data_IF_686927227545
#
_entry.id   IF_686927227545
#
_cell.length_a   1.000
_cell.length_b   1.000
_cell.length_c   1.000
_cell.angle_alpha   90.00
_cell.angle_beta   90.00
_cell.angle_gamma   90.00
#
_symmetry.space_group_name_H-M   'P 1'
#
loop_
_entity.id
_entity.type
_entity.pdbx_description
1 polymer ?
#
# COMPACT_ATOMS: atom_id res chain seq x y z
N UNK A 1 -16.25 54.95 9.27
CA UNK A 1 -15.54 55.06 8.89
C UNK A 1 -14.67 54.04 8.45
N UNK A 2 -13.99 53.82 7.69
CA UNK A 2 -13.46 52.42 6.77
C UNK A 2 -12.11 52.54 7.56
N UNK A 3 -11.89 52.00 8.57
CA UNK A 3 -10.28 51.87 9.49
C UNK A 3 -9.57 50.64 8.05
N UNK A 4 -8.94 51.24 7.73
CA UNK A 4 -7.87 50.52 7.05
C UNK A 4 -6.65 50.40 8.04
N UNK A 5 -6.38 49.12 8.88
CA UNK A 5 -5.96 48.43 9.39
C UNK A 5 -4.67 47.51 8.16
N UNK A 6 -3.26 48.20 8.69
CA UNK A 6 -2.30 47.23 8.04
C UNK A 6 -1.08 46.81 8.69
N UNK A 7 -0.89 45.53 8.91
CA UNK A 7 0.51 45.09 9.60
C UNK A 7 1.14 44.41 8.84
N UNK A 8 2.32 44.52 8.51
CA UNK A 8 3.73 44.04 7.49
C UNK A 8 4.23 42.76 9.10
N UNK A 9 4.15 42.30 8.44
CA UNK A 9 5.29 40.82 9.50
C UNK A 9 6.72 40.70 8.50
N UNK A 10 6.64 40.76 7.18
CA UNK A 10 8.08 40.78 6.28
C UNK A 10 7.73 41.72 5.23
N UNK A 11 8.60 41.84 4.28
CA UNK A 11 9.36 42.33 3.47
C UNK A 11 7.96 41.15 2.31
N UNK A 12 7.57 40.54 2.33
CA UNK A 12 6.83 39.30 1.50
C UNK A 12 5.07 39.23 2.22
N UNK A 13 5.09 39.33 3.39
CA UNK A 13 3.71 39.25 4.26
C UNK A 13 3.57 40.33 4.65
N UNK A 14 2.16 40.82 4.43
CA UNK A 14 0.94 41.69 4.67
C UNK A 14 -0.08 41.48 5.26
N UNK A 15 -0.88 41.46 6.16
CA UNK A 15 -2.08 41.56 6.22
C UNK A 15 -3.04 42.45 6.58
N UNK A 16 -3.91 43.05 5.56
CA UNK A 16 -4.80 44.37 5.98
C UNK A 16 -6.23 43.89 6.47
N UNK A 17 -6.97 44.71 7.05
CA UNK A 17 -7.77 45.04 7.62
C UNK A 17 -8.90 45.98 7.14
N UNK A 18 -10.10 44.50 6.18
CA UNK A 18 -10.67 45.49 5.11
C UNK A 18 -12.49 45.15 4.76
N UNK A 19 -12.84 46.23 4.99
CA UNK A 19 -14.56 45.89 5.27
C UNK A 19 -14.62 44.54 6.30
N UNK A 20 -13.87 44.89 7.13
CA UNK A 20 -14.17 44.10 8.73
C UNK A 20 -13.69 42.41 8.52
N UNK A 21 -12.89 41.89 6.84
CA UNK A 21 -11.98 40.75 7.10
C UNK A 21 -10.50 41.14 7.00
N UNK A 22 -9.90 39.68 7.96
CA UNK A 22 -8.66 40.00 7.11
C UNK A 22 -8.65 39.02 6.22
N UNK A 23 -7.24 39.73 5.46
CA UNK A 23 -6.92 39.67 4.41
C UNK A 23 -5.54 39.63 4.18
N UNK A 24 -4.64 38.44 3.43
CA UNK A 24 -2.86 38.34 3.89
C UNK A 24 -3.10 38.72 2.32
N UNK A 25 -1.53 39.28 2.34
CA UNK A 25 -0.98 40.03 0.77
C UNK A 25 0.41 38.96 1.13
N UNK A 26 0.74 39.02 -0.12
CA UNK A 26 2.26 37.93 -0.75
C UNK A 26 3.18 38.63 -1.56
N UNK A 27 3.80 39.46 -1.49
CA UNK A 27 4.86 40.58 -2.42
C UNK A 27 3.74 41.36 -2.73
N UNK A 28 2.63 41.78 -2.07
CA UNK A 28 1.80 42.90 -2.87
C UNK A 28 0.43 42.06 -2.89
N UNK A 29 0.29 41.14 -3.63
CA UNK A 29 -0.63 40.61 -4.26
C UNK A 29 -1.77 39.37 -3.36
N UNK A 30 -2.82 39.62 -3.06
CA UNK A 30 -3.89 38.89 -2.71
C UNK A 30 -3.43 37.85 -2.16
N UNK A 31 -3.54 36.50 -0.86
CA UNK A 31 -3.65 35.67 -1.56
C UNK A 31 -4.87 34.74 -0.76
N UNK A 32 -4.97 33.76 -1.92
CA UNK A 32 -6.68 33.28 -2.09
C UNK A 32 -6.82 31.94 -1.57
N UNK A 33 -5.79 31.12 -1.73
CA UNK A 33 -5.79 29.73 -1.42
C UNK A 33 -5.85 28.95 0.26
N UNK A 34 -6.50 30.01 0.82
CA UNK A 34 -7.12 29.28 2.13
C UNK A 34 -8.24 29.19 1.87
N UNK A 35 -9.10 27.90 2.48
CA UNK A 35 -10.69 27.99 2.86
C UNK A 35 -11.03 28.42 3.74
N UNK A 36 -10.09 28.52 5.14
CA UNK A 36 -10.48 29.05 6.57
C UNK A 36 -9.15 29.09 7.40
N UNK A 37 -9.54 30.45 8.39
CA UNK A 37 -8.33 30.47 9.50
C UNK A 37 -8.43 29.91 10.70
N UNK A 38 -9.87 29.84 11.11
CA UNK A 38 -10.21 29.86 12.36
C UNK A 38 -11.46 28.02 12.30
N UNK A 39 -10.75 27.34 13.45
CA UNK A 39 -10.93 26.09 13.65
C UNK A 39 -12.63 25.87 14.59
N UNK A 40 -13.46 25.49 14.17
CA UNK A 40 -14.65 25.85 15.22
C UNK A 40 -14.47 25.01 15.89
N UNK A 41 -14.01 25.45 17.51
CA UNK A 41 -14.51 24.62 18.92
C UNK A 41 -15.52 24.44 19.23
N UNK A 42 -16.07 23.23 19.84
CA UNK A 42 -17.50 22.90 20.62
C UNK A 42 -17.38 23.12 21.50
N UNK A 43 -18.77 24.03 21.96
CA UNK A 43 -19.00 24.92 23.18
C UNK A 43 -19.08 24.33 24.40
N UNK A 44 -19.24 22.81 24.44
CA UNK A 44 -19.57 21.78 25.46
C UNK A 44 -18.57 21.64 26.25
N UNK A 45 -18.79 21.63 27.66
CA UNK A 45 -18.05 21.06 28.86
C UNK A 45 -17.45 19.98 28.81
N UNK A 46 -17.69 19.46 28.44
CA UNK A 46 -17.81 16.88 28.48
C UNK A 46 -16.69 17.27 26.66
N UNK A 47 -17.16 18.04 25.91
CA UNK A 47 -16.43 18.23 24.64
C UNK A 47 -14.78 18.70 25.14
N UNK A 48 -14.85 19.83 25.71
CA UNK A 48 -13.39 20.64 26.24
C UNK A 48 -12.55 19.96 26.90
N UNK A 49 -13.25 19.04 28.03
CA UNK A 49 -11.97 18.02 28.60
C UNK A 49 -11.27 17.20 27.81
N UNK A 50 -11.67 16.86 26.56
CA UNK A 50 -10.72 15.75 25.69
C UNK A 50 -9.75 16.71 25.50
N UNK A 51 -9.89 18.21 24.94
CA UNK A 51 -9.31 19.23 24.48
C UNK A 51 -8.30 19.61 25.13
N UNK A 52 -8.17 19.16 26.66
CA UNK A 52 -6.41 19.62 27.43
C UNK A 52 -5.60 18.91 27.34
N UNK A 53 -5.54 17.72 26.57
CA UNK A 53 -4.47 17.03 26.27
C UNK A 53 -3.74 17.08 24.99
N UNK A 54 -4.30 17.78 24.24
CA UNK A 54 -3.41 17.94 22.68
C UNK A 54 -2.41 18.48 22.96
N UNK A 55 -1.35 18.04 22.31
CA UNK A 55 -0.04 18.18 22.02
C UNK A 55 0.33 18.99 21.25
N UNK A 56 0.16 18.74 20.13
CA UNK A 56 0.06 19.48 18.80
C UNK A 56 -1.33 20.20 17.97
N UNK A 57 -0.77 20.79 16.79
CA UNK A 57 -1.85 21.37 15.89
C UNK A 57 -2.17 20.36 14.85
N UNK A 58 -2.15 18.83 14.65
CA UNK A 58 -1.83 18.13 13.90
C UNK A 58 -2.98 17.04 14.18
N UNK A 59 -2.65 16.90 16.07
CA UNK A 59 -3.28 16.03 16.91
C UNK A 59 -4.80 16.48 17.22
N UNK A 60 -5.01 17.83 17.57
CA UNK A 60 -6.23 18.54 17.12
C UNK A 60 -7.07 18.43 15.85
N UNK A 61 -6.47 18.96 14.56
CA UNK A 61 -6.71 18.40 13.75
C UNK A 61 -7.76 16.76 13.24
N UNK A 62 -6.66 16.06 13.67
CA UNK A 62 -7.31 14.48 13.81
C UNK A 62 -8.59 14.35 14.28
N UNK A 63 -8.32 14.99 15.52
CA UNK A 63 -9.49 14.68 16.81
C UNK A 63 -10.52 15.72 16.16
N UNK A 64 -10.87 16.37 15.47
CA UNK A 64 -11.75 17.04 14.57
C UNK A 64 -12.51 16.91 13.85
N UNK A 65 -12.14 16.78 12.61
CA UNK A 65 -13.08 15.76 11.53
C UNK A 65 -13.63 16.95 11.08
N UNK A 66 -13.90 16.49 9.65
CA UNK A 66 -14.31 17.65 8.13
C UNK A 66 -15.49 18.00 8.54
N UNK A 67 -15.72 17.44 9.84
CA UNK A 67 -18.21 18.36 10.09
C UNK A 67 -17.87 19.70 10.84
N UNK A 68 -16.37 20.10 10.76
CA UNK A 68 -16.08 21.84 11.35
C UNK A 68 -15.78 22.38 9.82
N UNK A 69 -15.95 22.12 8.50
CA UNK A 69 -15.76 22.98 7.78
C UNK A 69 -17.10 23.76 7.31
N UNK A 70 -17.54 25.10 7.12
CA UNK A 70 -18.12 26.07 6.90
C UNK A 70 -19.08 25.22 5.60
N UNK A 71 -19.86 23.93 5.90
CA UNK A 71 -21.15 24.02 4.88
C UNK A 71 -21.57 24.71 4.26
N UNK A 72 -21.52 24.80 3.14
CA UNK A 72 -22.44 25.97 2.45
C UNK A 72 -24.06 26.84 3.35
N UNK A 73 -23.89 27.80 3.92
CA UNK A 73 -24.98 28.17 4.07
C UNK A 73 -24.68 28.63 5.71
N UNK A 74 -24.03 28.21 6.48
CA UNK A 74 -23.67 28.51 8.11
C UNK A 74 -23.16 30.27 8.22
N UNK A 75 -23.55 31.12 8.33
CA UNK A 75 -23.29 32.13 8.93
C UNK A 75 -22.55 32.24 10.33
N UNK A 76 -21.58 31.96 10.70
CA UNK A 76 -20.80 31.88 11.96
C UNK A 76 -20.84 33.39 12.73
N UNK A 77 -21.56 33.75 13.89
CA UNK A 77 -21.04 34.76 14.76
C UNK A 77 -20.45 34.44 15.98
N UNK A 78 -19.24 34.44 15.70
CA UNK A 78 -18.18 34.61 16.47
C UNK A 78 -18.20 36.29 16.89
N UNK A 79 -18.52 36.34 18.09
CA UNK A 79 -18.45 38.07 18.70
C UNK A 79 -16.94 38.18 19.06
N UNK A 80 -16.07 38.33 18.08
CA UNK A 80 -15.23 38.45 18.09
C UNK A 80 -15.00 40.00 17.31
N UNK A 81 -14.78 40.73 17.84
CA UNK A 81 -14.78 42.11 17.00
C UNK A 81 -13.53 41.98 15.76
N UNK A 82 -13.78 42.22 15.03
CA UNK A 82 -13.02 42.08 13.46
C UNK A 82 -11.48 42.73 14.03
N UNK A 83 -11.16 43.95 14.09
CA UNK A 83 -10.45 44.30 14.90
C UNK A 83 -9.50 42.90 16.14
N UNK A 84 -9.87 42.40 16.77
CA UNK A 84 -9.13 41.78 17.92
C UNK A 84 -9.13 40.20 16.81
N UNK A 85 -9.83 40.21 16.19
CA UNK A 85 -9.62 38.64 15.03
C UNK A 85 -8.55 38.91 14.13
N UNK A 86 -8.18 40.46 13.58
CA UNK A 86 -7.10 40.94 12.83
C UNK A 86 -6.07 40.85 13.96
N UNK A 87 -5.74 41.42 14.87
CA UNK A 87 -4.38 40.91 15.62
C UNK A 87 -4.27 39.65 15.96
N UNK A 88 -5.24 38.87 16.05
CA UNK A 88 -4.81 37.61 16.55
C UNK A 88 -4.55 36.69 15.16
N UNK A 89 -4.78 36.82 14.49
CA UNK A 89 -4.37 36.57 13.05
C UNK A 89 -2.54 37.16 12.66
N UNK A 90 -2.79 38.22 12.47
CA UNK A 90 -1.87 39.08 12.77
C UNK A 90 -0.17 38.35 13.49
N UNK A 91 -0.67 37.93 15.08
CA UNK A 91 0.34 37.11 15.92
C UNK A 91 0.35 36.17 15.47
N UNK A 92 -0.71 35.52 15.24
CA UNK A 92 -0.27 33.58 14.76
C UNK A 92 0.54 33.84 13.35
N UNK A 93 0.66 34.75 12.38
CA UNK A 93 1.41 34.66 11.15
C UNK A 93 2.62 35.15 11.66
N UNK A 94 3.03 36.07 12.33
CA UNK A 94 4.30 36.49 13.07
C UNK A 94 4.86 35.38 13.88
N UNK A 95 4.48 34.89 14.62
CA UNK A 95 4.89 33.54 15.55
C UNK A 95 5.45 32.32 14.74
N UNK A 96 4.22 32.15 13.37
CA UNK A 96 5.33 31.47 12.54
C UNK A 96 5.94 31.75 11.29
N UNK A 97 6.61 33.40 11.11
CA UNK A 97 7.38 33.88 10.11
C UNK A 97 8.96 33.10 11.61
N UNK A 98 8.50 34.16 12.39
CA UNK A 98 9.64 33.92 13.89
C UNK A 98 9.78 32.90 14.06
N UNK A 99 9.40 31.73 13.76
CA UNK A 99 9.99 30.55 14.15
C UNK A 99 10.35 29.30 12.62
N UNK A 100 10.46 30.35 11.90
CA UNK A 100 11.12 29.79 10.34
C UNK A 100 10.30 29.94 9.90
N UNK A 101 9.24 29.60 9.55
CA UNK A 101 7.97 28.67 8.78
C UNK A 101 7.72 27.74 9.46
N UNK A 102 7.59 27.17 10.51
CA UNK A 102 7.93 25.76 11.26
C UNK A 102 6.06 25.40 10.58
N UNK A 103 6.06 24.56 10.00
CA UNK A 103 4.45 24.38 9.45
C UNK A 103 3.95 23.37 10.21
N UNK A 104 4.35 23.03 11.25
CA UNK A 104 3.87 22.82 12.78
C UNK A 104 2.71 23.68 13.89
N UNK A 105 3.06 25.12 13.18
CA UNK A 105 2.29 26.33 14.69
C UNK A 105 1.65 27.09 13.37
N UNK A 106 1.24 26.54 12.30
CA UNK A 106 -0.26 27.14 11.43
C UNK A 106 -0.67 26.01 10.53
N UNK A 107 -2.18 26.48 10.53
CA UNK A 107 -2.93 25.00 10.01
C UNK A 107 -2.71 24.58 8.31
N UNK A 108 -2.75 23.35 8.07
CA UNK A 108 -1.87 22.44 6.87
C UNK A 108 -2.77 23.53 5.57
N UNK A 109 -3.73 23.79 5.62
CA UNK A 109 -4.27 24.56 4.55
C UNK A 109 -4.20 26.26 4.30
N UNK A 110 -3.38 26.48 5.31
CA UNK A 110 -2.55 28.08 4.84
C UNK A 110 -0.85 27.70 5.20
N UNK A 111 -0.34 27.15 6.25
CA UNK A 111 0.94 26.94 5.65
C UNK A 111 1.38 26.55 4.71
N UNK A 112 1.04 25.19 4.30
CA UNK A 112 1.74 24.83 3.13
C UNK A 112 1.45 25.88 2.10
N UNK A 113 -0.22 26.11 1.13
CA UNK A 113 -0.12 26.74 -0.02
C UNK A 113 0.49 28.69 0.46
N UNK A 114 0.42 28.96 1.93
CA UNK A 114 1.21 30.10 2.35
C UNK A 114 2.27 30.36 1.56
N UNK A 115 3.77 29.18 2.07
CA UNK A 115 4.53 28.77 2.24
C UNK A 115 5.17 29.03 0.67
N UNK A 116 4.31 28.10 -0.28
CA UNK A 116 4.69 28.18 -1.86
C UNK A 116 4.64 29.18 -2.35
N UNK A 117 3.33 30.61 -1.71
CA UNK A 117 3.51 31.52 -2.64
C UNK A 117 4.48 32.05 -2.27
N UNK A 118 5.09 32.10 -1.21
CA UNK A 118 6.08 33.12 -0.52
C UNK A 118 7.40 32.19 -1.41
N UNK A 119 7.45 31.48 -1.47
CA UNK A 119 8.79 30.53 -2.16
C UNK A 119 8.50 31.28 -3.68
N UNK A 120 7.25 31.10 -4.59
CA UNK A 120 7.41 32.29 -5.38
C UNK A 120 7.10 33.24 -5.91
N UNK A 121 7.41 33.68 -4.70
CA UNK A 121 7.27 35.50 -4.57
C UNK A 121 8.76 35.72 -4.12
N UNK A 122 10.00 34.85 -4.04
CA UNK A 122 11.36 34.77 -4.02
C UNK A 122 11.77 35.05 -2.20
N UNK A 123 11.15 34.72 -1.61
CA UNK A 123 11.37 34.67 -0.58
C UNK A 123 12.23 33.52 -0.17
N UNK A 124 13.94 33.43 0.78
CA UNK A 124 14.71 32.49 0.15
C UNK A 124 14.31 31.78 1.84
N UNK A 125 14.16 32.02 2.53
CA UNK A 125 13.79 31.30 4.08
C UNK A 125 12.24 30.19 3.39
N UNK A 126 11.10 31.08 2.78
CA UNK A 126 10.15 30.29 2.49
C UNK A 126 10.35 29.32 1.46
N UNK A 127 11.49 28.93 0.77
CA UNK A 127 11.68 28.37 -0.24
C UNK A 127 12.42 27.36 -0.08
N UNK A 128 13.64 27.33 0.94
CA UNK A 128 14.08 26.42 1.62
C UNK A 128 13.28 25.69 2.31
N UNK A 129 12.04 26.03 3.71
CA UNK A 129 11.32 25.15 4.14
C UNK A 129 10.44 24.30 3.48
N UNK A 130 9.84 24.83 2.21
CA UNK A 130 9.22 24.40 1.28
C UNK A 130 9.72 23.65 0.73
N UNK A 131 10.92 23.64 0.50
CA UNK A 131 11.73 22.11 -0.31
C UNK A 131 11.88 21.35 0.83
N UNK A 132 11.91 21.17 1.77
CA UNK A 132 12.39 20.41 3.06
C UNK A 132 11.04 19.81 3.87
N UNK A 133 9.66 20.51 3.41
CA UNK A 133 8.76 19.91 3.07
C UNK A 133 7.86 19.36 2.11
N UNK A 134 8.02 19.52 1.68
CA UNK A 134 7.82 18.46 0.08
C UNK A 134 8.35 17.39 -0.04
N UNK A 135 9.96 17.44 0.76
CA UNK A 135 10.88 15.89 0.72
C UNK A 135 9.91 15.35 1.79
N UNK A 136 10.26 15.41 2.75
CA UNK A 136 9.32 15.24 3.75
C UNK A 136 7.97 14.55 3.84
N UNK A 137 7.22 15.22 3.09
CA UNK A 137 5.66 14.42 2.86
C UNK A 137 5.74 13.58 2.01
N UNK A 138 6.73 13.94 1.12
CA UNK A 138 6.71 12.61 -0.05
C UNK A 138 7.20 11.28 0.77
N UNK A 139 8.33 11.76 0.99
CA UNK A 139 9.13 10.20 2.12
C UNK A 139 8.44 9.73 2.99
N UNK A 140 6.96 10.54 3.54
CA UNK A 140 6.57 9.80 4.90
C UNK A 140 5.28 10.34 4.95
N UNK A 141 4.08 10.77 3.76
CA UNK A 141 3.28 10.64 3.53
C UNK A 141 2.21 9.55 2.87
N UNK A 142 1.05 9.30 3.06
CA UNK A 142 0.34 8.22 2.12
C UNK A 142 0.33 8.62 1.06
N UNK A 143 0.14 7.26 0.20
CA UNK A 143 -0.20 7.21 -1.21
C UNK A 143 -0.73 8.46 -1.79
N UNK A 144 -1.62 9.15 -1.34
CA UNK A 144 -2.84 10.11 -2.45
C UNK A 144 -1.64 11.17 -2.06
N UNK A 145 -1.23 11.84 -0.78
CA UNK A 145 -0.36 12.76 -0.93
C UNK A 145 0.84 12.88 -1.67
N UNK A 146 1.85 11.80 -1.92
CA UNK A 146 2.75 11.39 -2.48
C UNK A 146 2.45 11.60 -3.94
N UNK A 147 1.11 11.26 -4.58
CA UNK A 147 0.73 11.11 -5.95
C UNK A 147 0.20 13.09 -6.19
N UNK A 148 -0.64 13.70 -5.39
CA UNK A 148 -0.22 15.19 -5.16
C UNK A 148 1.26 15.68 -5.37
N UNK A 149 1.73 15.38 -4.30
CA UNK A 149 3.11 16.06 -4.68
C UNK A 149 3.79 15.97 -5.91
N UNK A 150 4.19 14.51 -6.29
CA UNK A 150 4.77 14.37 -7.79
C UNK A 150 4.15 15.22 -8.83
N UNK A 151 3.12 15.41 -8.81
CA UNK A 151 1.96 16.13 -10.21
C UNK A 151 2.43 17.42 -9.77
N UNK A 152 2.44 18.36 -8.95
CA UNK A 152 2.62 19.29 -8.68
C UNK A 152 4.03 20.07 -8.04
N UNK A 153 4.63 19.47 -7.24
CA UNK A 153 5.51 20.27 -6.77
C UNK A 153 6.70 19.38 -6.26
N UNK A 154 7.49 18.27 -6.72
CA UNK A 154 8.56 17.59 -7.04
C UNK A 154 9.58 18.41 -7.89
N UNK A 155 8.99 19.15 -9.30
CA UNK A 155 9.83 19.41 -10.16
C UNK A 155 10.57 20.91 -9.09
N UNK A 156 10.22 21.20 -7.94
CA UNK A 156 10.50 22.23 -7.24
C UNK A 156 11.87 22.00 -6.48
N UNK A 157 12.47 20.18 -6.40
CA UNK A 157 13.63 19.67 -6.14
C UNK A 157 14.50 19.17 -7.01
N UNK A 158 16.01 19.52 -6.79
CA UNK A 158 16.82 18.98 -7.62
C UNK A 158 16.87 17.51 -6.97
N UNK A 159 17.54 16.70 -7.62
CA UNK A 159 18.00 15.06 -7.19
C UNK A 159 18.38 15.02 -5.77
N UNK A 160 20.02 16.11 -5.90
CA UNK A 160 20.90 16.47 -4.75
C UNK A 160 20.09 17.06 -3.56
N UNK A 161 18.98 17.74 -3.46
CA UNK A 161 18.26 18.00 -2.54
C UNK A 161 17.10 17.41 -2.34
N UNK A 162 16.65 16.44 -3.08
CA UNK A 162 15.75 15.57 -2.43
C UNK A 162 16.70 14.38 -1.49
N UNK A 163 17.82 14.50 -2.15
CA UNK A 163 18.68 13.04 -1.30
C UNK A 163 19.64 13.47 0.16
N UNK A 164 19.52 14.69 0.05
CA UNK A 164 20.61 16.07 0.98
C UNK A 164 20.24 15.17 2.72
N UNK A 165 19.24 14.64 2.79
CA UNK A 165 18.90 14.39 4.43
C UNK A 165 18.95 12.83 4.20
N UNK A 166 19.65 12.13 3.48
CA UNK A 166 19.87 10.62 4.07
C UNK A 166 21.26 10.50 4.20
N UNK A 167 21.53 9.41 5.37
CA UNK A 167 22.87 8.99 6.12
C UNK A 167 23.93 8.95 5.08
N UNK A 168 25.34 9.42 4.97
CA UNK A 168 26.48 9.39 4.52
C UNK A 168 26.82 8.28 3.42
N UNK A 169 26.76 7.28 4.60
CA UNK A 169 26.97 5.62 4.03
C UNK A 169 25.84 5.12 2.83
N UNK A 170 24.69 5.27 3.16
CA UNK A 170 23.38 5.09 1.87
C UNK A 170 23.67 6.20 0.95
N UNK A 171 23.98 7.51 1.24
CA UNK A 171 24.01 8.43 0.12
C UNK A 171 25.49 7.60 -0.44
N UNK A 172 26.27 7.37 -0.48
CA UNK A 172 27.28 6.36 -1.12
C UNK A 172 27.13 5.33 -1.97
N UNK A 173 26.35 4.68 -1.00
CA UNK A 173 25.82 3.45 -1.89
C UNK A 173 25.01 3.69 -3.04
N UNK A 174 24.25 4.45 -3.07
CA UNK A 174 22.96 5.20 -3.79
C UNK A 174 23.63 5.49 -4.83
N UNK A 175 24.67 6.67 -4.79
CA UNK A 175 25.34 6.87 -5.65
C UNK A 175 26.22 6.16 -6.29
N UNK A 176 26.86 4.74 -6.18
CA UNK A 176 27.54 3.79 -6.45
C UNK A 176 26.05 2.77 -7.73
N UNK A 177 25.15 2.77 -7.47
CA UNK A 177 23.95 2.63 -8.04
C UNK A 177 23.11 3.31 -8.77
N UNK A 178 23.21 5.01 -8.89
CA UNK A 178 23.16 5.73 -9.66
C UNK A 178 23.90 5.78 -10.87
N UNK A 179 25.44 5.27 -10.56
CA UNK A 179 26.43 5.19 -11.93
C UNK A 179 26.55 3.82 -12.31
N UNK A 180 25.67 2.52 -11.96
CA UNK A 180 25.37 1.47 -12.19
C UNK A 180 24.45 1.71 -13.44
N UNK A 181 23.32 2.43 -13.74
CA UNK A 181 22.32 2.75 -14.29
C UNK A 181 21.90 4.17 -14.21
N UNK A 182 22.60 4.88 -15.10
CA UNK A 182 21.90 6.56 -15.23
C UNK A 182 20.92 6.89 -14.94
N UNK A 183 19.71 6.17 -15.61
CA UNK A 183 18.38 6.58 -15.42
C UNK A 183 17.62 6.16 -14.17
N UNK A 184 18.24 5.57 -13.44
CA UNK A 184 18.38 5.41 -12.02
C UNK A 184 17.99 7.05 -10.92
N UNK A 185 18.28 8.18 -11.75
CA UNK A 185 18.03 9.13 -11.52
C UNK A 185 16.72 9.39 -11.25
N UNK A 186 15.38 8.59 -11.54
CA UNK A 186 14.26 8.31 -11.41
C UNK A 186 13.69 7.79 -10.26
N UNK A 187 14.77 7.72 -8.99
CA UNK A 187 14.51 6.38 -8.15
C UNK A 187 12.87 6.50 -7.85
N UNK A 188 12.31 5.48 -7.67
CA UNK A 188 11.10 5.23 -6.79
C UNK A 188 11.51 4.81 -5.18
N UNK A 189 12.27 5.86 -4.48
CA UNK A 189 13.06 5.31 -3.46
C UNK A 189 12.03 6.48 -2.22
N UNK A 190 11.99 5.83 -1.34
CA UNK A 190 12.19 6.93 0.36
C UNK A 190 12.79 6.87 1.48
N UNK A 191 12.59 7.48 1.94
CA UNK A 191 13.72 7.44 3.15
C UNK A 191 13.06 7.63 4.24
N UNK A 192 13.17 7.51 5.61
CA UNK A 192 12.69 7.98 6.93
C UNK A 192 13.94 8.27 7.85
N UNK A 193 13.94 9.71 8.57
CA UNK A 193 14.91 9.58 9.44
C UNK A 193 16.34 9.61 8.41
N UNK A 194 16.75 9.88 7.26
CA UNK A 194 17.52 9.66 6.77
C UNK A 194 18.01 8.42 5.87
N UNK A 195 17.24 7.34 6.58
CA UNK A 195 17.32 5.44 6.05
C UNK A 195 16.37 5.56 4.69
N UNK A 196 17.07 4.71 3.92
CA UNK A 196 16.18 4.30 2.50
C UNK A 196 15.28 3.28 2.86
N UNK A 197 14.00 3.60 3.25
CA UNK A 197 12.76 2.70 3.14
C UNK A 197 12.27 2.33 2.17
N UNK A 198 12.12 2.39 1.21
CA UNK A 198 11.90 2.49 -0.47
C UNK A 198 12.72 1.97 -1.43
N UNK A 199 12.89 1.18 -2.25
CA UNK A 199 13.88 1.05 -3.44
C UNK A 199 12.67 0.37 -4.48
N UNK A 200 13.02 1.70 -5.96
CA UNK A 200 12.08 0.44 -7.11
C UNK A 200 13.58 0.57 -7.86
N UNK A 201 13.66 -0.52 -8.74
CA UNK A 201 14.77 -0.78 -9.56
C UNK A 201 14.05 -1.54 -10.81
N UNK A 202 12.97 -1.37 -10.96
CA UNK A 202 12.67 -1.98 -12.66
C UNK A 202 12.38 -2.27 -13.42
N UNK A 203 13.34 -3.05 -14.55
CA UNK A 203 12.98 -2.76 -15.98
C UNK A 203 14.76 -2.72 -16.53
N UNK A 204 16.01 -2.14 -15.56
CA UNK A 204 17.16 -2.20 -15.65
C UNK A 204 18.24 -3.55 -16.19
N UNK A 205 17.45 -4.39 -16.21
CA UNK A 205 18.08 -5.83 -17.01
C UNK A 205 19.49 -5.85 -16.29
N UNK A 206 19.18 -5.89 -15.31
CA UNK A 206 19.83 -6.45 -14.24
C UNK A 206 20.09 -8.25 -13.95
N UNK A 207 21.47 -8.23 -14.34
CA UNK A 207 21.48 -9.79 -13.83
C UNK A 207 21.78 -10.45 -12.84
N UNK A 208 22.05 -9.81 -11.79
CA UNK A 208 22.33 -9.82 -10.16
C UNK A 208 21.80 -8.45 -9.35
N UNK A 209 21.32 -8.78 -8.28
CA UNK A 209 21.16 -7.63 -7.52
C UNK A 209 22.29 -6.97 -6.92
N UNK A 210 22.02 -5.60 -7.43
CA UNK A 210 23.72 -5.11 -6.52
C UNK A 210 23.98 -5.02 -5.44
N UNK A 211 25.36 -5.28 -4.85
CA UNK A 211 25.45 -5.54 -3.70
C UNK A 211 25.38 -4.08 -2.47
N UNK A 212 25.08 -2.71 -3.49
CA UNK A 212 24.83 -1.64 -2.59
C UNK A 212 23.95 -1.79 -1.66
N UNK A 213 22.85 -2.72 -2.31
CA UNK A 213 21.40 -2.34 -1.61
C UNK A 213 21.63 -3.14 -0.04
N UNK A 214 22.76 -4.31 -0.05
CA UNK A 214 22.82 -4.56 1.59
C UNK A 214 23.23 -3.66 2.49
N UNK A 215 23.44 -2.05 2.17
CA UNK A 215 23.57 -1.15 2.54
C UNK A 215 22.54 -0.79 3.76
N UNK A 216 21.42 -0.80 2.90
CA UNK A 216 20.19 -0.39 3.54
C UNK A 216 19.06 -1.22 4.16
N UNK A 217 19.77 -1.67 5.39
CA UNK A 217 19.44 -2.26 6.64
C UNK A 217 17.72 -1.99 7.28
N UNK A 218 17.49 -0.55 6.89
CA UNK A 218 15.96 -0.44 6.99
C UNK A 218 14.95 -0.74 5.87
N UNK A 219 15.33 -1.19 4.68
CA UNK A 219 14.66 -1.17 3.54
C UNK A 219 13.57 -2.22 3.66
N UNK A 220 12.67 -1.33 3.83
CA UNK A 220 10.57 -2.10 4.08
C UNK A 220 10.06 -2.53 2.59
N UNK A 221 10.93 -2.11 1.64
CA UNK A 221 10.05 -2.01 0.20
C UNK A 221 10.87 -2.35 -0.84
N UNK A 222 10.94 -3.24 -1.08
CA UNK A 222 12.15 -3.75 -2.44
C UNK A 222 11.36 -4.13 -3.53
N UNK A 223 11.82 -3.32 -4.58
CA UNK A 223 10.95 -4.05 -6.26
C UNK A 223 12.06 -3.98 -7.21
N UNK A 224 12.55 -5.28 -7.76
CA UNK A 224 13.42 -5.30 -8.73
C UNK A 224 12.70 -5.93 -9.96
N UNK A 225 11.49 -5.51 -10.71
CA UNK A 225 10.65 -6.44 -11.24
C UNK A 225 11.59 -6.32 -12.86
N UNK A 226 10.49 -7.45 -13.53
CA UNK A 226 11.15 -7.05 -14.76
C UNK A 226 12.90 -6.98 -15.47
N UNK A 227 13.47 -7.22 -14.63
CA UNK A 227 14.88 -7.67 -14.58
C UNK A 227 15.47 -9.09 -15.41
N UNK A 228 16.76 -9.61 -15.13
CA UNK A 228 17.51 -10.34 -16.00
C UNK A 228 17.54 -11.36 -14.73
N UNK A 229 17.53 -11.46 -13.51
CA UNK A 229 17.74 -12.16 -12.27
C UNK A 229 17.75 -13.27 -12.13
N UNK A 230 19.18 -13.64 -12.08
CA UNK A 230 18.92 -14.94 -12.46
C UNK A 230 19.22 -16.07 -11.00
N UNK A 231 19.63 -14.69 -9.79
CA UNK A 231 19.29 -15.54 -8.54
C UNK A 231 19.57 -14.48 -7.67
N UNK A 232 18.91 -14.58 -6.52
CA UNK A 232 18.98 -13.58 -5.30
C UNK A 232 20.24 -13.90 -4.24
N UNK A 233 21.21 -13.20 -3.40
CA UNK A 233 22.14 -13.36 -2.49
C UNK A 233 21.62 -13.68 -1.18
N UNK A 234 22.81 -14.32 -0.80
CA UNK A 234 22.42 -14.96 0.49
C UNK A 234 21.98 -13.62 1.76
N UNK A 235 22.72 -12.51 1.55
CA UNK A 235 22.73 -11.20 2.17
C UNK A 235 21.63 -10.89 2.15
N UNK A 236 20.21 -11.31 1.32
CA UNK A 236 18.88 -10.58 1.44
C UNK A 236 18.40 -11.30 2.70
N UNK A 237 18.63 -12.14 3.46
CA UNK A 237 18.20 -12.19 4.56
C UNK A 237 18.59 -11.14 5.92
N UNK A 238 19.81 -10.59 5.27
CA UNK A 238 19.92 -9.58 6.45
C UNK A 238 19.10 -8.20 6.14
N UNK A 239 18.59 -7.87 5.31
CA UNK A 239 17.10 -7.47 5.35
C UNK A 239 15.89 -7.48 6.16
N UNK A 240 16.20 -7.18 7.06
CA UNK A 240 15.09 -7.81 8.23
C UNK A 240 13.98 -7.04 8.46
N UNK A 241 14.09 -5.48 8.35
CA UNK A 241 13.35 -4.42 8.24
C UNK A 241 12.02 -4.67 6.77
N UNK A 242 12.21 -5.85 5.85
CA UNK A 242 11.71 -5.96 4.75
C UNK A 242 10.36 -6.09 4.50
N UNK A 243 9.50 -6.00 4.26
CA UNK A 243 7.70 -5.82 4.49
C UNK A 243 7.41 -6.17 3.12
N UNK A 244 7.94 -5.63 2.05
CA UNK A 244 7.56 -6.26 0.41
C UNK A 244 8.54 -6.35 -0.32
N UNK A 245 8.71 -7.54 -0.87
CA UNK A 245 9.62 -7.96 -1.84
C UNK A 245 9.05 -8.07 -3.26
N UNK A 246 9.12 -7.53 -4.36
CA UNK A 246 8.54 -7.99 -5.48
C UNK A 246 10.06 -8.15 -6.57
N UNK A 247 10.19 -8.87 -7.34
CA UNK A 247 11.17 -9.64 -8.03
C UNK A 247 10.41 -10.18 -9.39
N UNK A 248 9.45 -10.42 -9.61
CA UNK A 248 8.36 -10.45 -10.47
C UNK A 248 9.17 -10.78 -11.84
N UNK A 249 8.66 -11.47 -12.78
CA UNK A 249 9.57 -10.93 -14.37
C UNK A 249 10.82 -11.29 -14.26
N UNK A 250 11.58 -12.20 -13.57
CA UNK A 250 12.83 -12.19 -13.71
C UNK A 250 13.20 -14.19 -14.09
N UNK A 251 14.37 -14.31 -13.93
CA UNK A 251 14.99 -15.42 -14.52
C UNK A 251 15.34 -16.33 -13.20
N UNK A 252 15.01 -15.89 -11.33
CA UNK A 252 15.12 -16.35 -10.43
C UNK A 252 15.18 -18.22 -10.41
N UNK A 253 15.81 -19.02 -10.50
CA UNK A 253 15.97 -20.41 -10.18
C UNK A 253 15.44 -20.98 -8.80
N UNK A 254 15.95 -20.69 -8.13
CA UNK A 254 15.58 -20.36 -6.30
C UNK A 254 16.10 -19.31 -5.19
N UNK A 255 14.88 -19.81 -4.05
CA UNK A 255 15.08 -18.84 -3.42
C UNK A 255 16.39 -18.88 -2.13
N UNK A 256 17.20 -18.00 -1.85
CA UNK A 256 18.59 -18.91 -1.16
C UNK A 256 17.86 -19.04 0.81
N UNK A 257 18.78 -20.01 1.20
CA UNK A 257 18.08 -20.18 2.40
C UNK A 257 18.01 -18.98 3.68
N UNK A 258 18.69 -18.39 3.40
CA UNK A 258 18.40 -17.01 4.32
C UNK A 258 17.43 -16.19 4.32
N UNK A 259 16.51 -16.28 2.91
CA UNK A 259 15.25 -15.83 2.77
C UNK A 259 14.37 -15.89 4.54
N UNK A 260 14.83 -17.36 5.24
CA UNK A 260 13.76 -17.22 6.33
C UNK A 260 14.27 -16.69 7.06
N UNK A 261 14.92 -15.63 7.40
CA UNK A 261 15.24 -14.44 8.05
C UNK A 261 14.64 -13.24 8.04
N UNK A 262 13.81 -12.72 7.07
CA UNK A 262 12.83 -12.06 6.66
C UNK A 262 11.68 -11.66 7.74
N UNK A 263 11.98 -11.80 9.05
CA UNK A 263 10.88 -12.16 10.03
C UNK A 263 9.43 -10.97 9.55
N UNK A 264 9.43 -10.07 8.66
CA UNK A 264 9.04 -8.67 8.72
C UNK A 264 8.45 -9.01 7.38
N UNK A 265 8.51 -9.92 6.39
CA UNK A 265 7.68 -10.11 5.36
C UNK A 265 6.76 -10.28 5.33
N UNK A 266 5.94 -9.14 4.38
CA UNK A 266 4.50 -9.24 4.68
C UNK A 266 4.05 -9.79 3.13
N UNK A 267 4.94 -8.91 2.00
CA UNK A 267 4.54 -9.73 0.78
C UNK A 267 5.37 -9.81 0.13
N UNK A 268 5.32 -11.35 -0.48
CA UNK A 268 6.05 -12.00 -1.52
C UNK A 268 5.92 -11.94 -3.09
N UNK A 269 5.97 -10.98 -4.31
CA UNK A 269 5.62 -11.55 -5.42
C UNK A 269 6.48 -11.88 -5.99
N UNK A 270 6.66 -13.24 -6.76
CA UNK A 270 7.95 -13.82 -7.28
C UNK A 270 7.54 -14.67 -8.20
N UNK A 271 5.88 -14.41 -9.27
CA UNK A 271 5.58 -14.72 -10.38
C UNK A 271 6.45 -14.84 -11.29
N UNK A 272 5.92 -15.47 -12.60
CA UNK A 272 6.78 -15.27 -14.00
C UNK A 272 8.64 -15.37 -13.47
N UNK A 273 8.81 -16.45 -12.85
CA UNK A 273 10.50 -16.57 -12.61
C UNK A 273 10.91 -18.21 -13.16
N UNK A 274 11.76 -19.02 -13.33
CA UNK A 274 11.92 -20.26 -13.18
C UNK A 274 12.39 -21.05 -12.12
N UNK A 275 11.52 -20.62 -10.68
CA UNK A 275 11.68 -21.23 -9.58
C UNK A 275 11.29 -22.38 -9.35
N UNK A 276 11.90 -23.45 -8.73
CA UNK A 276 12.32 -25.02 -9.08
C UNK A 276 11.38 -25.71 -8.03
N UNK A 277 12.09 -25.02 -6.82
CA UNK A 277 11.59 -25.29 -5.24
C UNK A 277 11.95 -24.09 -4.67
N UNK A 278 11.31 -24.34 -3.09
CA UNK A 278 10.94 -23.30 -2.25
C UNK A 278 12.29 -23.59 -1.20
N UNK A 279 13.04 -22.99 -0.38
CA UNK A 279 13.97 -23.42 0.33
C UNK A 279 13.25 -23.50 1.62
N UNK A 280 13.36 -24.86 2.58
CA UNK A 280 12.62 -24.64 3.79
C UNK A 280 12.68 -23.98 4.31
N UNK A 281 13.11 -23.02 4.62
CA UNK A 281 13.14 -21.58 5.14
C UNK A 281 12.35 -21.02 4.83
N UNK A 282 11.69 -21.09 3.87
CA UNK A 282 9.91 -20.51 3.77
C UNK A 282 9.06 -20.34 4.70
N UNK A 283 8.96 -21.51 5.28
CA UNK A 283 8.29 -21.51 6.47
C UNK A 283 8.17 -20.89 7.60
N UNK A 284 9.77 -20.37 7.96
CA UNK A 284 10.32 -19.17 9.09
C UNK A 284 9.81 -17.73 8.68
N UNK A 285 9.19 -17.41 7.73
CA UNK A 285 8.50 -15.96 7.22
C UNK A 285 7.51 -15.70 8.37
N UNK A 286 7.43 -15.57 9.19
CA UNK A 286 6.25 -15.38 10.36
C UNK A 286 4.92 -14.04 9.82
N UNK A 287 5.43 -13.07 9.40
CA UNK A 287 4.92 -11.90 8.65
C UNK A 287 4.18 -12.03 7.39
N UNK A 288 4.20 -13.32 6.58
CA UNK A 288 3.49 -13.58 5.65
C UNK A 288 2.10 -13.64 5.27
N UNK A 289 1.72 -12.84 4.49
CA UNK A 289 0.32 -12.66 4.40
C UNK A 289 -0.40 -13.05 3.08
N UNK A 290 0.39 -12.60 1.67
CA UNK A 290 0.77 -13.02 0.23
C UNK A 290 2.08 -13.34 -0.12
N UNK A 291 1.60 -14.55 -0.40
CA UNK A 291 2.86 -15.38 -1.54
C UNK A 291 2.25 -15.74 -3.11
N UNK A 292 2.90 -14.75 -3.73
CA UNK A 292 2.74 -15.04 -5.38
C UNK A 292 3.82 -15.72 -6.21
N UNK A 293 3.24 -16.79 -7.01
CA UNK A 293 4.76 -17.60 -7.26
C UNK A 293 4.06 -18.27 -8.67
N UNK A 294 2.74 -17.17 -8.68
CA UNK A 294 2.22 -18.08 -10.02
C UNK A 294 3.48 -17.89 -11.64
N UNK A 295 3.06 -19.25 -12.67
CA UNK A 295 4.55 -18.92 -13.93
C UNK A 295 5.49 -18.93 -13.88
N UNK A 296 5.88 -20.08 -12.70
CA UNK A 296 7.24 -21.21 -12.32
C UNK A 296 7.35 -22.15 -12.87
N UNK A 297 8.07 -23.23 -12.25
CA UNK A 297 8.28 -24.38 -12.26
C UNK A 297 8.20 -25.03 -11.49
N UNK A 298 7.67 -24.62 -10.42
CA UNK A 298 7.32 -25.70 -8.88
C UNK A 298 6.80 -26.92 -9.18
N UNK A 299 7.26 -27.98 -8.10
CA UNK A 299 7.50 -29.14 -8.87
C UNK A 299 6.41 -29.97 -7.69
N UNK A 300 7.01 -29.38 -6.33
CA UNK A 300 6.23 -29.55 -5.16
C UNK A 300 6.45 -28.20 -4.39
N UNK A 301 6.08 -28.40 -2.96
CA UNK A 301 6.05 -27.50 -2.05
C UNK A 301 6.80 -27.72 -0.70
N UNK A 302 7.45 -27.34 -0.01
CA UNK A 302 8.37 -27.84 1.27
C UNK A 302 7.14 -28.05 2.36
N UNK A 303 7.13 -29.33 3.21
CA UNK A 303 6.11 -29.10 4.47
C UNK A 303 5.97 -28.18 5.33
N UNK A 304 7.28 -27.16 5.31
CA UNK A 304 6.96 -25.82 6.33
C UNK A 304 6.12 -24.57 5.74
N UNK A 305 5.96 -24.88 4.46
CA UNK A 305 4.71 -23.67 4.04
C UNK A 305 3.52 -23.86 5.24
N UNK A 306 3.19 -25.12 5.45
CA UNK A 306 2.14 -24.89 6.74
C UNK A 306 2.71 -24.01 8.13
N UNK A 307 3.67 -23.42 8.32
CA UNK A 307 4.27 -22.83 9.50
C UNK A 307 3.53 -21.33 9.15
N UNK A 308 3.49 -20.79 7.85
CA UNK A 308 2.93 -19.62 7.76
C UNK A 308 1.51 -19.69 7.77
N UNK A 309 1.53 -19.55 9.22
CA UNK A 309 0.22 -18.97 9.83
C UNK A 309 -0.66 -17.62 9.66
N UNK A 310 -0.03 -16.88 9.41
CA UNK A 310 -0.54 -15.53 9.01
C UNK A 310 -0.43 -15.24 7.12
N UNK A 311 -0.90 -16.38 6.76
CA UNK A 311 -0.75 -16.83 4.98
C UNK A 311 -2.16 -16.37 4.76
N UNK A 312 -3.09 -15.76 4.14
CA UNK A 312 -4.00 -15.02 3.30
C UNK A 312 -4.35 -15.45 2.41
N UNK A 313 -3.04 -15.12 1.19
CA UNK A 313 -3.85 -15.47 -0.23
C UNK A 313 -2.03 -16.31 -0.68
N UNK A 314 -2.26 -17.71 -0.90
CA UNK A 314 -1.45 -18.16 -1.49
C UNK A 314 -1.54 -18.58 -3.26
N UNK A 315 -0.77 -18.37 -3.73
CA UNK A 315 -1.19 -17.98 -5.46
C UNK A 315 0.37 -18.66 -6.40
N UNK A 316 -0.23 -19.94 -6.65
CA UNK A 316 0.63 -21.28 -7.44
C UNK A 316 -0.34 -21.42 -8.81
N UNK A 317 -1.01 -20.75 -9.12
CA UNK A 317 -1.09 -20.95 -11.02
C UNK A 317 0.09 -21.36 -11.88
N UNK A 318 -0.40 -21.98 -12.31
CA UNK A 318 1.30 -21.85 -13.71
C UNK A 318 2.35 -23.08 -13.12
N UNK A 319 2.08 -23.72 -12.64
CA UNK A 319 3.33 -24.36 -12.12
C UNK A 319 3.47 -25.89 -12.38
N UNK A 320 4.22 -26.68 -11.85
CA UNK A 320 4.29 -28.01 -12.37
C UNK A 320 3.98 -29.02 -10.66
N UNK A 321 3.16 -28.56 -10.19
CA UNK A 321 2.53 -29.00 -8.98
C UNK A 321 2.13 -30.21 -9.13
N UNK A 322 2.58 -31.79 -8.59
CA UNK A 322 1.99 -33.12 -8.45
C UNK A 322 1.33 -33.37 -7.35
N UNK A 323 1.53 -32.72 -6.19
CA UNK A 323 0.86 -32.90 -4.87
C UNK A 323 1.17 -31.80 -4.09
N UNK A 324 0.27 -31.65 -2.87
CA UNK A 324 0.47 -30.25 -1.90
C UNK A 324 0.71 -31.68 -1.30
N UNK A 325 1.90 -30.78 0.05
CA UNK A 325 1.74 -31.43 1.66
C UNK A 325 0.82 -31.00 2.38
N UNK A 326 0.85 -31.93 3.11
CA UNK A 326 -0.34 -32.61 4.26
C UNK A 326 0.01 -31.23 4.98
N UNK A 327 0.29 -30.71 5.22
CA UNK A 327 0.71 -28.98 6.34
C UNK A 327 -0.03 -28.08 5.43
N UNK A 328 -0.35 -27.98 4.30
CA UNK A 328 -1.42 -26.87 3.51
C UNK A 328 -2.31 -26.90 4.71
N UNK A 329 -2.89 -27.65 5.13
CA UNK A 329 -4.00 -27.44 6.37
C UNK A 329 -3.93 -26.26 7.35
N UNK A 330 -2.62 -26.45 7.75
CA UNK A 330 -2.21 -25.71 8.88
C UNK A 330 -2.32 -23.65 8.80
N UNK A 331 -2.59 -23.32 7.54
CA UNK A 331 -2.87 -22.63 7.23
C UNK A 331 -4.42 -21.86 7.29
N UNK A 332 -4.50 -21.36 8.62
CA UNK A 332 -5.81 -21.52 9.26
C UNK A 332 -6.33 -20.09 8.94
N UNK A 333 -5.19 -19.18 8.04
CA UNK A 333 -5.90 -17.52 7.90
C UNK A 333 -6.17 -17.79 6.55
N UNK A 334 -5.66 -18.63 5.85
CA UNK A 334 -5.94 -19.14 4.47
C UNK A 334 -7.04 -18.51 3.74
N UNK A 335 -7.13 -17.57 2.83
CA UNK A 335 -8.49 -16.83 2.63
C UNK A 335 -8.50 -17.79 0.66
N UNK A 336 -7.45 -17.26 0.11
CA UNK A 336 -7.45 -17.58 -1.49
C UNK A 336 -5.94 -18.21 -1.32
N UNK A 337 -7.14 -19.51 -2.32
CA UNK A 337 -6.06 -20.95 -2.86
C UNK A 337 -5.84 -21.04 -4.33
N UNK A 338 -4.87 -20.61 -4.82
CA UNK A 338 -4.95 -20.99 -6.89
C UNK A 338 -4.09 -21.38 -7.03
N UNK A 339 -4.27 -22.95 -7.90
CA UNK A 339 -3.83 -24.18 -8.18
C UNK A 339 -3.89 -24.27 -9.37
N UNK A 340 -4.24 -23.52 -10.36
CA UNK A 340 -4.56 -23.57 -11.40
C UNK A 340 -3.57 -23.85 -12.43
N UNK A 341 -3.75 -24.51 -13.50
CA UNK A 341 -2.82 -24.94 -14.23
C UNK A 341 -1.56 -25.51 -13.34
N UNK A 342 -1.66 -26.69 -13.29
CA UNK A 342 -0.89 -27.69 -12.17
C UNK A 342 -1.10 -28.89 -13.05
N UNK A 343 -0.10 -30.08 -12.13
CA UNK A 343 -0.30 -31.17 -12.47
C UNK A 343 -1.27 -32.26 -11.37
N UNK A 344 -1.91 -31.64 -10.77
CA UNK A 344 -1.98 -32.46 -9.42
C UNK A 344 -3.43 -33.17 -9.47
N UNK A 345 -2.82 -34.28 -9.43
CA UNK A 345 -3.81 -35.25 -9.43
C UNK A 345 -5.14 -36.34 -8.42
N UNK A 346 -4.97 -35.26 -7.21
CA UNK A 346 -5.82 -35.38 -5.89
C UNK A 346 -5.09 -34.26 -5.23
N UNK A 347 -6.34 -33.64 -4.11
CA UNK A 347 -5.75 -32.83 -3.02
C UNK A 347 -5.80 -33.33 -2.08
N UNK A 348 -4.82 -33.14 -0.65
CA UNK A 348 -4.61 -33.76 0.40
C UNK A 348 -5.76 -33.60 1.03
N UNK A 349 -6.54 -34.75 2.29
CA UNK A 349 -7.63 -34.73 2.97
C UNK A 349 -7.68 -33.18 3.79
N UNK A 350 -6.83 -32.64 4.02
CA UNK A 350 -6.30 -31.82 5.31
C UNK A 350 -6.47 -30.26 3.93
N UNK A 351 -6.85 -30.30 3.60
CA UNK A 351 -7.30 -28.96 2.60
C UNK A 351 -8.79 -29.06 3.04
N UNK A 352 -9.46 -29.63 3.72
CA UNK A 352 -10.75 -29.58 4.51
C UNK A 352 -10.26 -29.03 5.77
N UNK A 353 -9.27 -28.52 6.49
CA UNK A 353 -9.03 -28.01 7.41
C UNK A 353 -9.30 -26.42 6.87
N UNK A 354 -9.21 -26.45 6.19
CA UNK A 354 -8.60 -24.45 5.64
C UNK A 354 -10.16 -23.86 6.02
N UNK A 355 -10.47 -23.92 7.32
CA UNK A 355 -11.63 -23.49 7.90
C UNK A 355 -12.37 -21.56 7.15
N UNK A 356 -11.10 -20.82 7.16
CA UNK A 356 -10.98 -19.74 6.58
C UNK A 356 -11.40 -19.29 4.47
N UNK A 357 -11.00 -20.73 3.94
CA UNK A 357 -10.71 -20.69 2.27
C UNK A 357 -12.39 -19.78 1.80
N UNK A 358 -12.20 -18.69 1.31
CA UNK A 358 -13.60 -18.30 0.30
C UNK A 358 -13.07 -18.31 -1.24
N UNK A 359 -11.69 -18.37 -1.73
CA UNK A 359 -11.37 -18.90 -3.44
C UNK A 359 -10.54 -20.40 -3.51
N UNK A 360 -11.22 -20.94 -4.22
CA UNK A 360 -10.23 -22.22 -4.50
C UNK A 360 -10.42 -22.76 -6.14
N UNK A 361 -8.80 -22.47 -6.58
CA UNK A 361 -9.00 -22.59 -7.90
C UNK A 361 -8.47 -23.99 -8.33
N UNK A 362 -8.97 -24.96 -8.88
CA UNK A 362 -8.04 -25.89 -9.45
C UNK A 362 -8.21 -25.93 -10.68
N UNK A 363 -8.57 -25.43 -11.66
CA UNK A 363 -8.25 -25.61 -13.04
C UNK A 363 -6.89 -25.76 -13.60
N UNK A 364 -7.63 -26.82 -14.64
CA UNK A 364 -6.43 -27.41 -15.50
C UNK A 364 -5.32 -28.04 -14.81
N UNK A 365 -6.04 -29.13 -13.67
CA UNK A 365 -5.37 -30.15 -13.48
C UNK A 365 -5.78 -31.30 -13.57
N UNK A 366 -5.58 -32.40 -13.24
CA UNK A 366 -5.58 -34.08 -13.12
C UNK A 366 -6.56 -34.62 -12.16
N UNK A 367 -7.19 -33.59 -11.66
CA UNK A 367 -7.65 -33.60 -9.74
C UNK A 367 -9.26 -34.58 -10.51
N UNK A 368 -9.58 -35.99 -10.11
CA UNK A 368 -10.61 -36.78 -10.24
C UNK A 368 -11.78 -36.27 -9.63
N UNK A 369 -11.63 -35.86 -8.24
CA UNK A 369 -12.41 -35.66 -6.91
C UNK A 369 -12.14 -34.74 -6.34
N UNK A 370 -12.55 -34.13 -5.39
CA UNK A 370 -12.85 -33.01 -4.33
C UNK A 370 -12.60 -34.03 -3.12
N UNK A 371 -11.66 -34.45 -1.55
CA UNK A 371 -11.90 -34.54 -0.68
C UNK A 371 -13.06 -34.04 0.04
N UNK A 372 -13.78 -34.34 0.69
CA UNK A 372 -14.88 -33.85 1.40
C UNK A 372 -15.31 -34.81 2.56
N UNK A 373 -15.64 -33.32 3.81
CA UNK A 373 -16.09 -33.73 5.27
C UNK A 373 -17.61 -32.99 5.22
N UNK A 374 -18.12 -33.61 6.02
CA UNK A 374 -19.50 -32.91 6.96
C UNK A 374 -19.20 -31.45 7.50
N UNK A 375 -19.47 -30.44 6.81
CA UNK A 375 -19.18 -29.27 7.53
C UNK A 375 -18.27 -28.20 6.53
N UNK A 376 -16.88 -28.81 5.62
CA UNK A 376 -15.94 -28.33 4.91
C UNK A 376 -16.45 -27.55 4.21
N UNK A 377 -15.79 -26.39 3.90
CA UNK A 377 -15.99 -25.30 2.73
C UNK A 377 -16.91 -24.36 3.39
N UNK A 378 -17.59 -24.59 4.71
CA UNK A 378 -18.80 -23.78 4.73
C UNK A 378 -18.07 -21.67 4.59
N UNK A 379 -17.26 -21.34 4.50
CA UNK A 379 -16.75 -19.90 4.07
C UNK A 379 -16.68 -20.03 2.38
N UNK A 380 -16.79 -21.27 1.57
CA UNK A 380 -16.14 -20.69 0.15
C UNK A 380 -17.20 -20.35 -0.87
N UNK A 381 -16.57 -19.22 -1.03
CA UNK A 381 -17.54 -18.23 -1.87
C UNK A 381 -17.34 -17.89 -3.81
N UNK A 382 -15.80 -18.71 -4.18
CA UNK A 382 -15.30 -19.04 -5.16
C UNK A 382 -14.66 -20.27 -5.33
N UNK A 383 -15.17 -21.09 -6.36
CA UNK A 383 -14.78 -22.81 -6.85
C UNK A 383 -14.61 -22.35 -7.90
N UNK A 384 -13.38 -22.84 -8.96
CA UNK A 384 -13.41 -23.00 -9.96
C UNK A 384 -12.73 -24.40 -10.51
N UNK A 385 -13.68 -25.52 -11.09
CA UNK A 385 -13.00 -26.89 -11.09
C UNK A 385 -12.79 -27.66 -12.76
N UNK A 386 -12.79 -26.42 -13.51
CA UNK A 386 -12.46 -26.60 -14.64
C UNK A 386 -11.88 -27.47 -15.29
N UNK A 387 -11.28 -28.10 -16.26
CA UNK A 387 -10.47 -28.96 -16.92
C UNK A 387 -9.89 -29.69 -16.22
N UNK A 388 -10.33 -30.49 -15.56
CA UNK A 388 -10.06 -31.17 -14.63
C UNK A 388 -10.93 -32.93 -15.23
N UNK A 389 -10.61 -33.94 -14.75
CA UNK A 389 -11.08 -35.60 -15.16
C UNK A 389 -11.79 -36.03 -14.11
N UNK A 390 -13.22 -34.68 -13.34
CA UNK A 390 -13.95 -34.83 -12.86
C UNK A 390 -15.33 -35.72 -13.47
N UNK A 391 -15.43 -36.68 -12.50
CA UNK A 391 -16.55 -37.78 -13.56
C UNK A 391 -17.88 -37.32 -13.09
N UNK A 392 -18.36 -36.86 -12.27
CA UNK A 392 -19.44 -36.54 -11.29
C UNK A 392 -19.33 -35.26 -10.55
N UNK A 393 -20.64 -34.85 -10.69
CA UNK A 393 -20.23 -33.31 -10.25
C UNK A 393 -20.56 -33.40 -8.54
N UNK A 394 -19.45 -33.17 -7.57
CA UNK A 394 -19.88 -33.21 -6.19
C UNK A 394 -20.95 -33.35 -5.38
N UNK A 395 -21.76 -33.42 -4.90
CA UNK A 395 -22.99 -33.34 -4.35
C UNK A 395 -23.47 -32.20 -3.55
N UNK A 396 -21.64 -32.08 -2.46
CA UNK A 396 -21.68 -31.41 -1.26
C UNK A 396 -21.42 -29.84 -2.02
N UNK A 397 -21.15 -29.91 -2.90
CA UNK A 397 -21.09 -28.46 -3.69
C UNK A 397 -22.36 -27.76 -3.95
N UNK A 398 -23.39 -28.29 -4.10
CA UNK A 398 -24.92 -27.57 -4.08
C UNK A 398 -25.32 -27.11 -2.92
N UNK A 399 -24.55 -28.10 -1.79
CA UNK A 399 -25.47 -27.35 -0.06
C UNK A 399 -24.62 -26.18 0.17
N UNK A 400 -23.04 -25.80 -0.37
CA UNK A 400 -22.29 -24.55 0.10
C UNK A 400 -23.04 -23.44 0.23
N UNK A 401 -22.89 -22.71 1.58
CA UNK A 401 -23.87 -21.85 1.74
C UNK A 401 -23.40 -20.26 1.49
N UNK A 402 -22.22 -20.32 1.36
CA UNK A 402 -22.17 -19.34 0.76
C UNK A 402 -21.29 -18.95 -0.75
N UNK A 403 -21.54 -20.46 -1.57
CA UNK A 403 -20.75 -19.90 -2.88
C UNK A 403 -21.64 -19.09 -3.78
N UNK A 404 -20.63 -18.03 -4.11
CA UNK A 404 -21.15 -17.10 -5.21
C UNK A 404 -21.10 -17.42 -6.56
N UNK A 405 -19.88 -18.05 -6.67
CA UNK A 405 -19.08 -18.34 -7.83
C UNK A 405 -18.88 -20.13 -8.53
N UNK A 406 -19.25 -20.18 -9.29
CA UNK A 406 -18.81 -21.71 -9.92
C UNK A 406 -18.07 -21.83 -11.09
N UNK A 407 -16.93 -22.30 -11.63
CA UNK A 407 -16.80 -22.06 -13.09
C UNK A 407 -16.62 -23.53 -12.77
N UNK A 408 -17.15 -24.37 -14.22
CA UNK A 408 -17.30 -25.32 -14.69
C UNK A 408 -17.24 -25.52 -16.16
N UNK A 409 -15.85 -25.45 -16.48
CA UNK A 409 -15.46 -25.63 -18.31
C UNK A 409 -14.78 -27.17 -18.52
N UNK A 410 -15.19 -27.67 -19.81
CA UNK A 410 -14.31 -28.35 -19.72
C UNK A 410 -13.98 -29.65 -19.25
N UNK A 411 -15.27 -29.89 -18.53
CA UNK A 411 -16.17 -31.12 -17.88
C UNK A 411 -16.94 -32.17 -18.62
N UNK A 412 -16.82 -32.25 -19.81
CA UNK A 412 -18.10 -33.00 -20.78
C UNK A 412 -19.31 -32.94 -20.26
N UNK A 413 -19.52 -34.09 -20.42
CA UNK A 413 -21.15 -34.24 -20.13
C UNK A 413 -21.55 -33.56 -18.71
N UNK A 414 -21.07 -33.73 -17.84
CA UNK A 414 -21.41 -33.29 -16.46
C UNK A 414 -21.85 -31.62 -16.38
N UNK A 415 -21.15 -30.62 -17.20
CA UNK A 415 -21.88 -29.34 -17.57
C UNK A 415 -23.63 -29.09 -17.89
N UNK A 416 -23.89 -30.69 -18.62
CA UNK A 416 -25.60 -30.92 -19.08
C UNK A 416 -26.08 -31.39 -17.80
N UNK A 417 -25.68 -32.09 -17.02
CA UNK A 417 -26.58 -32.31 -15.37
C UNK A 417 -26.15 -31.92 -14.48
N UNK A 418 -26.02 -30.45 -14.59
CA UNK A 418 -26.07 -30.09 -13.33
C UNK A 418 -27.44 -29.07 -12.99
N UNK A 419 -28.07 -29.06 -11.80
CA UNK A 419 -29.41 -28.86 -11.82
C UNK A 419 -29.03 -27.60 -10.53
N UNK A 420 -29.57 -26.63 -11.16
CA UNK A 420 -29.64 -24.65 -10.72
C UNK A 420 -30.62 -25.01 -9.73
N UNK A 421 -31.71 -26.06 -9.66
CA UNK A 421 -32.43 -25.76 -8.32
C UNK A 421 -32.02 -26.81 -6.99
N UNK A 422 -30.93 -27.31 -7.05
CA UNK A 422 -30.44 -27.88 -6.07
C UNK A 422 -29.51 -26.90 -5.44
N UNK A 423 -28.95 -26.00 -5.98
CA UNK A 423 -27.76 -25.13 -5.14
C UNK A 423 -28.85 -24.20 -3.43
N UNK A 424 -28.09 -24.13 -2.46
CA UNK A 424 -28.62 -23.45 -1.47
C UNK A 424 -28.62 -22.24 -1.73
N UNK A 425 -27.37 -21.48 -2.50
CA UNK A 425 -27.56 -20.24 -2.43
C UNK A 425 -28.03 -19.51 -3.96
N UNK A 426 -29.31 -18.72 -3.83
CA UNK A 426 -29.87 -18.50 -4.96
C UNK A 426 -29.16 -17.63 -5.80
N UNK A 427 -28.19 -16.60 -5.53
CA UNK A 427 -27.51 -15.80 -5.82
C UNK A 427 -25.94 -15.81 -6.51
N UNK A 428 -25.99 -17.77 -6.81
CA UNK A 428 -24.75 -18.51 -7.56
C UNK A 428 -24.54 -17.92 -9.41
N UNK A 429 -23.70 -17.75 -9.05
CA UNK A 429 -23.42 -17.47 -10.80
C UNK A 429 -22.23 -18.49 -11.30
N UNK A 430 -22.67 -19.19 -12.11
CA UNK A 430 -22.28 -20.41 -12.85
C UNK A 430 -21.72 -19.74 -14.32
N UNK A 431 -20.44 -20.38 -14.40
CA UNK A 431 -19.80 -20.28 -15.65
C UNK A 431 -19.21 -21.63 -16.77
N UNK A 432 -19.90 -22.01 -17.16
CA UNK A 432 -19.99 -23.05 -18.47
C UNK A 432 -19.22 -22.71 -19.74
N UNK A 433 -18.63 -23.87 -20.40
CA UNK A 433 -18.40 -24.10 -21.73
C UNK A 433 -19.19 -23.41 -22.72
N UNK A 434 -18.95 -22.31 -23.50
CA UNK A 434 -19.76 -21.88 -24.26
C UNK A 434 -20.82 -21.24 -24.24
N UNK A 435 -21.35 -21.29 -23.40
CA UNK A 435 -22.78 -20.37 -22.88
C UNK A 435 -22.55 -19.26 -21.92
N UNK A 436 -23.67 -18.12 -22.06
CA UNK A 436 -23.67 -17.16 -21.07
C UNK A 436 -23.87 -17.35 -19.74
N UNK A 437 -23.05 -16.86 -18.23
CA UNK A 437 -23.50 -16.66 -17.16
C UNK A 437 -24.58 -17.00 -16.89
N UNK A 438 -24.86 -18.29 -16.08
CA UNK A 438 -26.46 -18.23 -15.84
C UNK A 438 -26.09 -17.60 -14.66
N UNK A 439 -27.22 -16.74 -13.76
CA UNK A 439 -27.58 -16.41 -12.51
C UNK A 439 -29.14 -17.01 -12.32
N UNK A 440 -28.80 -17.74 -11.14
CA UNK A 440 -30.28 -17.82 -10.41
C UNK A 440 -30.82 -16.97 -9.59
#
# INVERSE_FOLDING_TARGET
>A
MITFKEFKISDYITLKLVFGKTIIYVAGRRFWKCRFLLLQIPEGESELASLKSINSIDEAAEMLDASLEPLDGKVFMYSIPPETEFWGHCSNLQAWYENGYDTRLLHSNIAFPLLYELAEAGDPQALKVFKEEIAERYNTGIESVRKYLEHEYLKYLTTEEFLSNIDEEEFEALNKLRKLQPDVSRLGLQYKKGKITRLMLNGYKFKRVPSEIRRFTSLEHLEMTSNLLETLPEWIGELTSLKELQVYNNQLKSLPESFGALKSLQILKAFNNNLRQLPDSIGNLESLRMLNLHHNELISLPETVGNLVNLEELLLRGNKLSTLPNSIGRLDNLEVLVLDENELCKLPDSILDLENLRILGIDGNNVEKLPYSSGSYQNLRALNISNNPIYKMPDFVYGLPKLERLTIRGLGSIESRISLEKFKNKHIMILLSGQKMIEK
#
